data_IF_401529444536
#
_entry.id   IF_401529444536
#
_cell.length_a   1.000
_cell.length_b   1.000
_cell.length_c   1.000
_cell.angle_alpha   90.00
_cell.angle_beta   90.00
_cell.angle_gamma   90.00
#
_symmetry.space_group_name_H-M   'P 1'
#
loop_
_entity.id
_entity.type
_entity.pdbx_description
1 polymer ?
#
# COMPACT_ATOMS: atom_id res chain seq x y z
N UNK A 1 -23.46 0.82 -4.06
CA UNK A 1 -22.82 1.12 -2.87
C UNK A 1 -23.96 2.09 -2.00
N UNK A 2 -23.69 2.07 -0.59
CA UNK A 2 -24.81 2.57 0.42
C UNK A 2 -24.19 3.81 0.70
N UNK A 3 -25.27 5.12 0.26
CA UNK A 3 -24.71 6.43 0.09
C UNK A 3 -24.58 6.61 1.81
N UNK A 4 -25.39 6.20 2.43
CA UNK A 4 -25.32 6.28 4.14
C UNK A 4 -24.21 5.84 4.89
N UNK A 5 -23.08 5.20 3.94
CA UNK A 5 -22.07 4.46 4.84
C UNK A 5 -20.97 5.38 3.78
N UNK A 6 -21.19 6.07 2.88
CA UNK A 6 -20.24 7.02 2.24
C UNK A 6 -20.18 8.43 3.03
N UNK A 7 -21.64 8.48 3.45
CA UNK A 7 -22.12 10.44 4.33
C UNK A 7 -21.16 9.89 5.93
N UNK A 8 -21.53 8.66 6.58
CA UNK A 8 -21.16 8.30 7.74
C UNK A 8 -18.69 8.50 7.19
N UNK A 9 -18.29 8.45 6.65
CA UNK A 9 -17.29 8.00 6.15
C UNK A 9 -16.64 9.66 6.62
N UNK A 10 -17.56 10.15 5.68
CA UNK A 10 -17.57 11.83 5.58
C UNK A 10 -17.25 12.56 6.76
N UNK A 11 -18.46 12.15 7.56
CA UNK A 11 -18.16 12.50 9.20
C UNK A 11 -17.32 11.86 10.08
N UNK A 12 -16.56 11.02 9.83
CA UNK A 12 -15.71 10.92 10.57
C UNK A 12 -14.41 11.08 10.00
N UNK A 13 -14.15 11.62 9.24
CA UNK A 13 -12.73 11.68 8.34
C UNK A 13 -13.09 13.81 9.25
N UNK A 14 -13.98 14.38 8.48
CA UNK A 14 -14.55 15.29 9.22
C UNK A 14 -14.10 15.76 10.91
N UNK A 15 -14.50 14.78 11.94
CA UNK A 15 -14.47 14.68 13.14
C UNK A 15 -13.14 14.42 13.67
N UNK A 16 -12.77 13.82 13.04
CA UNK A 16 -11.24 13.25 13.31
C UNK A 16 -10.30 14.61 12.92
N UNK A 17 -10.20 14.92 11.74
CA UNK A 17 -9.18 16.49 11.43
C UNK A 17 -10.11 17.87 12.22
N UNK A 18 -10.94 18.05 12.86
CA UNK A 18 -11.71 19.15 13.63
C UNK A 18 -11.02 19.06 15.11
N UNK A 19 -10.17 17.86 14.81
CA UNK A 19 -9.42 17.34 16.52
C UNK A 19 -7.84 17.26 16.19
N UNK A 20 -7.49 17.77 15.23
CA UNK A 20 -5.78 18.02 14.81
C UNK A 20 -5.59 16.82 14.40
N UNK A 21 -5.67 15.63 13.68
CA UNK A 21 -5.44 15.00 13.15
C UNK A 21 -4.78 14.94 11.81
N UNK A 22 -3.43 14.61 11.57
CA UNK A 22 -2.84 15.10 10.17
C UNK A 22 -2.95 14.35 9.23
N UNK A 23 -3.43 13.20 9.16
CA UNK A 23 -4.17 12.40 7.79
C UNK A 23 -4.47 10.98 8.51
N UNK A 24 -4.91 10.16 7.70
CA UNK A 24 -4.76 8.99 7.68
C UNK A 24 -4.13 7.65 6.90
N UNK A 25 -3.90 6.36 7.54
CA UNK A 25 -3.61 4.88 6.49
C UNK A 25 -4.91 4.37 6.62
N UNK A 26 -5.03 4.45 5.06
CA UNK A 26 -6.87 3.99 4.41
C UNK A 26 -6.25 2.31 4.27
N UNK A 27 -6.76 1.00 5.35
CA UNK A 27 -6.23 -0.04 5.18
C UNK A 27 -6.74 -0.43 3.94
N UNK A 28 -6.28 -1.42 3.16
CA UNK A 28 -6.34 -2.49 2.29
C UNK A 28 -7.16 -0.98 1.34
N UNK A 29 -6.83 -0.58 0.55
CA UNK A 29 -7.16 0.97 0.25
C UNK A 29 -7.62 0.17 -1.22
N UNK A 30 -7.11 -0.55 -1.78
CA UNK A 30 -7.68 -1.16 -2.75
C UNK A 30 -8.64 -2.15 -3.01
N UNK A 31 -8.78 -2.39 -2.07
CA UNK A 31 -10.61 -3.52 -1.68
C UNK A 31 -11.74 -2.74 -0.97
N UNK A 32 -11.72 -1.15 -1.37
CA UNK A 32 -12.94 -0.82 -0.47
C UNK A 32 -13.85 -1.15 -1.34
N UNK A 33 -14.47 -1.34 -2.94
CA UNK A 33 -15.51 -1.61 -4.01
C UNK A 33 -14.90 -2.95 -3.95
N UNK A 34 -16.00 -3.61 -4.25
CA UNK A 34 -15.79 -5.24 -5.12
C UNK A 34 -16.54 -5.08 -6.48
N UNK A 35 -16.71 -5.57 -7.10
CA UNK A 35 -17.22 -5.93 -8.85
C UNK A 35 -18.75 -6.30 -8.06
N UNK A 36 -19.66 -5.43 -9.34
CA UNK A 36 -21.20 -5.65 -9.06
C UNK A 36 -21.59 -7.17 -8.97
N UNK A 37 -22.71 -7.72 -7.85
CA UNK A 37 -22.83 -8.74 -7.95
C UNK A 37 -22.19 -9.68 -7.08
N UNK A 38 -21.12 -9.49 -6.71
CA UNK A 38 -19.98 -10.54 -5.57
C UNK A 38 -19.46 -11.80 -6.15
N UNK A 39 -19.02 -11.62 -7.44
CA UNK A 39 -18.50 -13.36 -7.79
C UNK A 39 -17.69 -13.18 -7.00
N UNK A 40 -17.65 -15.00 -7.21
CA UNK A 40 -16.56 -15.60 -6.84
C UNK A 40 -15.54 -14.93 -7.40
N UNK A 41 -14.07 -15.94 -6.58
CA UNK A 41 -12.68 -15.53 -7.30
C UNK A 41 -12.88 -16.50 -8.66
N UNK A 42 -12.21 -16.49 -9.44
CA UNK A 42 -11.97 -17.79 -10.63
C UNK A 42 -11.10 -18.76 -9.79
N UNK A 43 -11.74 -20.01 -10.07
CA UNK A 43 -10.55 -21.38 -9.47
C UNK A 43 -9.41 -21.30 -9.23
N UNK A 44 -8.54 -20.33 -10.25
CA UNK A 44 -6.85 -20.37 -10.60
C UNK A 44 -6.55 -18.60 -10.37
N UNK A 45 -7.35 -17.91 -9.44
CA UNK A 45 -7.09 -16.59 -8.41
C UNK A 45 -6.61 -17.32 -7.11
N UNK A 46 -5.72 -16.90 -6.56
CA UNK A 46 -5.21 -17.42 -4.96
C UNK A 46 -5.70 -15.97 -4.36
N UNK A 47 -6.06 -15.97 -3.21
CA UNK A 47 -6.59 -15.23 -2.39
C UNK A 47 -5.26 -14.49 -1.84
N UNK A 48 -4.86 -13.35 -2.05
CA UNK A 48 -4.05 -12.38 -1.72
C UNK A 48 -2.65 -12.52 -2.97
N UNK A 49 -3.03 -13.10 -4.26
CA UNK A 49 -1.90 -12.52 -5.55
C UNK A 49 -2.18 -11.00 -5.53
N UNK A 50 -0.97 -10.40 -5.77
CA UNK A 50 -0.92 -9.12 -6.23
C UNK A 50 -1.24 -8.49 -7.55
N UNK A 51 -2.11 -9.54 -8.66
CA UNK A 51 -1.94 -9.09 -10.39
C UNK A 51 -3.15 -9.43 -10.14
N UNK A 52 -3.72 -8.96 -11.38
CA UNK A 52 -5.45 -8.96 -12.36
C UNK A 52 -6.09 -8.15 -11.58
N UNK A 53 -7.13 -8.80 -13.21
CA UNK A 53 -8.30 -7.96 -12.91
C UNK A 53 -9.19 -8.84 -11.61
N UNK A 54 -9.31 -8.92 -10.56
CA UNK A 54 -10.50 -9.38 -9.46
C UNK A 54 -11.16 -8.70 -9.34
N UNK A 55 -12.33 -9.56 -9.22
CA UNK A 55 -13.69 -8.77 -8.54
C UNK A 55 -13.22 -8.17 -7.29
N UNK A 56 -12.44 -8.52 -6.62
CA UNK A 56 -12.40 -8.04 -5.34
C UNK A 56 -11.59 -6.96 -5.04
N UNK A 57 -10.76 -6.49 -5.97
CA UNK A 57 -9.64 -5.65 -5.92
C UNK A 57 -9.53 -4.42 -6.98
N UNK A 58 -9.22 -3.39 -6.49
CA UNK A 58 -8.77 -2.30 -7.31
C UNK A 58 -9.98 -2.00 -8.58
N UNK A 59 -11.37 -2.00 -8.44
CA UNK A 59 -12.28 -2.22 -9.05
C UNK A 59 -12.13 0.04 -8.93
N UNK A 60 -12.80 0.33 -10.26
CA UNK A 60 -12.72 1.63 -10.92
C UNK A 60 -13.52 2.56 -10.74
N UNK A 61 -14.71 2.14 -9.58
CA UNK A 61 -15.37 2.67 -8.73
C UNK A 61 -14.71 3.45 -7.37
N UNK A 62 -13.46 2.90 -6.81
CA UNK A 62 -12.37 3.32 -5.79
C UNK A 62 -12.17 4.74 -6.35
N UNK A 63 -11.68 5.24 -7.27
CA UNK A 63 -11.50 6.64 -7.87
C UNK A 63 -12.83 7.86 -7.04
N UNK A 64 -14.03 7.37 -7.15
CA UNK A 64 -14.96 8.16 -6.57
C UNK A 64 -14.81 8.54 -5.28
N UNK A 65 -14.39 7.63 -4.15
CA UNK A 65 -14.53 7.39 -3.07
C UNK A 65 -13.15 8.18 -3.00
N UNK A 66 -11.83 7.93 -3.08
CA UNK A 66 -10.97 8.43 -3.19
C UNK A 66 -10.63 10.26 -3.62
N UNK A 67 -11.58 10.42 -4.47
CA UNK A 67 -11.82 11.94 -5.00
C UNK A 67 -12.48 12.42 -3.55
N UNK A 68 -13.46 11.97 -3.48
CA UNK A 68 -14.48 12.27 -2.26
C UNK A 68 -13.80 12.74 -0.77
N UNK A 69 -13.05 11.83 -0.28
CA UNK A 69 -12.16 11.57 0.62
C UNK A 69 -10.79 12.96 0.61
N UNK A 70 -10.06 13.44 -0.89
CA UNK A 70 -9.69 13.81 -1.08
C UNK A 70 -10.08 15.53 -0.86
N UNK A 71 -11.30 15.76 -1.40
CA UNK A 71 -11.83 16.66 -1.43
C UNK A 71 -12.29 17.19 -0.02
N UNK A 72 -12.20 16.61 1.02
CA UNK A 72 -12.52 16.57 2.74
C UNK A 72 -10.98 17.00 2.96
N UNK A 73 -10.44 16.34 2.94
CA UNK A 73 -8.87 16.77 3.31
C UNK A 73 -8.51 18.39 2.68
N UNK A 74 -8.54 18.63 1.05
CA UNK A 74 -8.40 20.28 1.02
C UNK A 74 -9.33 20.88 1.81
N UNK A 75 -10.12 20.77 1.97
CA UNK A 75 -10.92 22.01 3.02
C UNK A 75 -10.08 22.18 4.30
N UNK A 76 -9.20 21.43 4.54
CA UNK A 76 -8.45 21.44 5.51
C UNK A 76 -7.21 22.37 4.75
N UNK A 77 -6.89 22.29 3.86
CA UNK A 77 -5.54 23.00 3.74
C UNK A 77 -5.04 24.29 3.94
N UNK A 78 -6.04 25.06 4.47
CA UNK A 78 -5.58 26.86 4.51
C UNK A 78 -5.99 26.82 6.12
N UNK A 79 -6.08 25.49 7.31
CA UNK A 79 -6.31 25.63 8.50
C UNK A 79 -4.72 25.92 8.98
N UNK A 80 -5.07 26.62 10.41
CA UNK A 80 -4.05 26.79 11.32
C UNK A 80 -2.90 25.06 11.32
N UNK A 81 -3.45 24.38 11.37
CA UNK A 81 -3.12 22.95 11.62
C UNK A 81 -2.59 22.55 10.31
N UNK A 82 -2.23 23.32 9.36
CA UNK A 82 -1.96 22.94 7.73
C UNK A 82 -2.32 21.63 6.90
N UNK A 83 -2.21 21.02 6.29
CA UNK A 83 -2.87 19.84 5.22
C UNK A 83 -3.26 19.03 5.50
N UNK A 84 -4.24 18.27 5.25
CA UNK A 84 -4.22 16.92 5.68
C UNK A 84 -3.93 15.97 4.62
N UNK A 85 -3.09 14.99 4.81
CA UNK A 85 -3.28 13.81 4.16
C UNK A 85 -3.81 12.25 4.24
N UNK A 86 -3.36 11.56 3.25
CA UNK A 86 -4.04 10.12 2.91
C UNK A 86 -2.71 9.49 2.64
N UNK A 87 -2.17 8.16 3.48
CA UNK A 87 -1.40 7.15 2.79
C UNK A 87 -2.72 5.73 2.47
N UNK A 88 -2.30 5.38 1.33
CA UNK A 88 -3.14 4.24 0.90
C UNK A 88 -2.02 2.94 1.41
N UNK A 89 -2.48 2.00 1.96
CA UNK A 89 -2.23 0.04 2.11
C UNK A 89 -2.83 -0.20 0.76
N UNK A 90 -1.71 -0.59 -0.13
CA UNK A 90 -2.22 -1.04 -1.19
C UNK A 90 -1.26 -1.43 -2.12
N UNK A 91 -1.55 -3.52 -2.15
CA UNK A 91 -0.66 -4.54 -2.72
C UNK A 91 -0.89 -3.92 -4.18
N UNK A 92 -0.14 -3.39 -5.20
CA UNK A 92 -0.48 -2.87 -6.60
C UNK A 92 0.63 -2.67 -7.36
N UNK A 93 0.69 -2.94 -8.47
CA UNK A 93 2.35 -2.80 -9.32
C UNK A 93 1.66 -1.51 -9.74
N UNK A 94 3.13 -1.13 -9.79
CA UNK A 94 3.20 0.50 -9.83
C UNK A 94 2.20 1.33 -10.89
N UNK A 95 2.40 0.84 -11.99
CA UNK A 95 1.55 1.91 -13.24
C UNK A 95 -0.40 1.58 -12.40
N UNK A 96 -0.51 0.58 -11.63
CA UNK A 96 -1.93 0.48 -11.36
C UNK A 96 -1.80 1.70 -10.35
N UNK A 97 -0.88 1.45 -9.19
CA UNK A 97 -0.87 2.25 -7.59
C UNK A 97 -0.74 4.06 -8.03
N UNK A 98 -0.08 3.85 -8.80
CA UNK A 98 0.04 5.31 -8.87
C UNK A 98 -1.36 6.06 -9.61
N UNK A 99 -2.01 5.39 -10.02
CA UNK A 99 -3.38 5.86 -10.16
C UNK A 99 -3.99 6.43 -8.85
N UNK A 100 -3.93 5.74 -7.74
CA UNK A 100 -4.48 5.90 -6.63
C UNK A 100 -3.44 7.17 -6.26
N UNK A 101 -2.46 8.05 -6.70
CA UNK A 101 -1.97 9.18 -6.23
C UNK A 101 -2.35 10.40 -7.69
N UNK A 102 -3.32 10.21 -8.42
CA UNK A 102 -3.87 11.15 -9.03
C UNK A 102 -3.62 12.62 -8.44
N UNK A 103 -3.63 13.41 -8.61
CA UNK A 103 -3.70 14.89 -7.91
C UNK A 103 -5.02 15.39 -7.20
N UNK A 104 -6.02 14.55 -7.80
CA UNK A 104 -7.44 14.69 -7.14
C UNK A 104 -7.80 13.36 -6.14
N UNK A 105 -6.92 12.84 -5.94
CA UNK A 105 -6.46 11.28 -5.26
C UNK A 105 -6.05 11.47 -4.11
N UNK A 106 -5.30 10.55 -3.68
CA UNK A 106 -4.73 9.67 -2.74
C UNK A 106 -3.36 10.62 -2.50
N UNK A 107 -2.44 10.89 -1.87
CA UNK A 107 -1.59 11.57 -1.65
C UNK A 107 -0.33 10.85 -1.77
N UNK A 108 -0.41 9.49 -0.97
CA UNK A 108 0.62 8.72 -1.31
C UNK A 108 0.50 7.47 -0.48
N UNK A 109 0.89 6.45 -1.20
CA UNK A 109 1.17 4.85 -0.89
C UNK A 109 2.40 4.47 -0.54
N UNK A 110 2.23 3.07 0.62
CA UNK A 110 3.58 2.57 0.46
C UNK A 110 4.09 1.93 -0.57
N UNK A 111 5.09 1.84 -0.68
CA UNK A 111 5.37 0.63 -1.49
C UNK A 111 6.17 -0.36 -1.48
N UNK A 112 5.02 -1.30 -1.58
CA UNK A 112 5.51 -2.64 -1.34
C UNK A 112 6.40 -3.41 -1.99
N UNK A 113 6.51 -2.85 -3.24
CA UNK A 113 7.19 -3.55 -4.04
C UNK A 113 8.58 -3.18 -3.45
N UNK A 114 9.17 -2.29 -2.75
CA UNK A 114 10.39 -2.20 -2.22
C UNK A 114 10.39 -3.06 -1.05
N UNK A 115 9.49 -3.07 -0.27
CA UNK A 115 8.98 -3.77 0.95
C UNK A 115 9.52 -5.17 0.60
N UNK A 116 8.69 -5.99 -0.82
CA UNK A 116 9.39 -7.26 -0.76
C UNK A 116 10.65 -7.31 -1.68
N UNK A 117 11.12 -6.49 -2.15
CA UNK A 117 12.49 -6.60 -2.47
C UNK A 117 13.54 -7.69 -1.84
N UNK A 118 14.08 -8.16 -2.48
CA UNK A 118 15.47 -9.04 -2.04
C UNK A 118 16.53 -7.99 -1.37
N UNK A 119 17.40 -8.36 -0.21
CA UNK A 119 18.05 -7.65 -0.25
C UNK A 119 19.70 -7.44 -1.22
N UNK A 120 19.92 -7.76 -2.30
CA UNK A 120 20.23 -7.40 -3.82
C UNK A 120 20.20 -5.88 -4.23
N UNK A 121 21.59 -4.87 -4.33
CA UNK A 121 21.80 -3.98 -5.15
C UNK A 121 21.02 -3.77 -6.54
N UNK A 122 20.59 -5.18 -7.33
CA UNK A 122 20.37 -4.66 -8.77
C UNK A 122 18.67 -5.15 -8.55
N UNK A 123 18.34 -5.62 -6.94
CA UNK A 123 16.36 -5.89 -7.07
C UNK A 123 16.09 -4.56 -6.84
N UNK A 124 17.04 -4.16 -5.63
CA UNK A 124 16.21 -2.78 -5.04
C UNK A 124 16.78 -1.48 -6.23
N UNK A 125 17.92 -1.83 -6.88
CA UNK A 125 18.02 -0.34 -7.49
C UNK A 125 17.07 -0.66 -8.65
N UNK A 126 16.44 -1.66 -9.69
CA UNK A 126 15.06 -1.59 -10.43
C UNK A 126 14.15 -1.25 -9.52
N UNK A 127 13.79 -1.58 -8.56
CA UNK A 127 12.40 -1.34 -8.08
C UNK A 127 12.47 0.42 -7.41
N UNK A 128 13.53 0.89 -7.34
CA UNK A 128 13.94 2.58 -6.96
C UNK A 128 13.88 2.61 -8.14
N UNK A 129 14.24 2.86 -9.07
CA UNK A 129 14.09 3.54 -10.75
C UNK A 129 12.73 3.43 -10.95
N UNK A 130 11.75 2.11 -10.70
CA UNK A 130 10.60 2.00 -11.95
C UNK A 130 9.53 3.06 -10.87
N UNK A 131 10.36 2.73 -9.72
CA UNK A 131 9.17 3.49 -8.64
C UNK A 131 9.09 5.01 -8.70
N UNK A 132 10.16 5.38 -9.29
CA UNK A 132 10.76 6.95 -9.10
C UNK A 132 9.99 7.38 -10.22
N UNK A 133 10.09 6.74 -11.12
CA UNK A 133 9.54 7.22 -12.75
C UNK A 133 8.18 6.67 -13.00
N UNK A 134 7.78 5.59 -11.96
CA UNK A 134 5.74 6.10 -12.13
C UNK A 134 5.52 7.06 -11.67
N UNK A 135 5.71 7.38 -10.03
CA UNK A 135 5.51 8.29 -9.15
C UNK A 135 5.69 9.91 -9.93
N UNK A 136 6.47 9.80 -10.54
CA UNK A 136 6.85 11.21 -11.33
C UNK A 136 6.17 11.44 -12.43
N UNK A 137 5.07 9.97 -12.52
CA UNK A 137 4.22 10.02 -14.27
C UNK A 137 3.29 10.62 -13.64
N UNK A 138 2.59 11.25 -12.10
CA UNK A 138 1.74 11.43 -11.90
C UNK A 138 1.88 12.69 -10.92
N UNK A 139 2.93 13.42 -10.43
CA UNK A 139 3.85 14.32 -9.73
C UNK A 139 3.45 13.88 -8.48
N UNK A 140 3.66 12.43 -8.13
CA UNK A 140 3.50 12.16 -7.05
C UNK A 140 4.97 11.87 -5.89
N UNK A 141 5.32 12.15 -4.86
CA UNK A 141 6.69 11.49 -4.10
C UNK A 141 6.46 9.93 -3.53
N UNK A 142 7.76 9.24 -4.12
CA UNK A 142 7.67 7.96 -4.00
C UNK A 142 7.92 7.75 -1.95
N UNK A 143 7.14 6.31 -1.86
CA UNK A 143 7.33 6.29 -0.29
C UNK A 143 8.53 5.13 -0.26
N UNK A 144 8.67 4.99 0.84
CA UNK A 144 10.09 3.93 0.86
C UNK A 144 9.68 3.29 2.28
N UNK A 145 9.65 1.51 2.48
CA UNK A 145 9.19 0.34 3.72
C UNK A 145 9.89 -0.13 3.20
N UNK A 146 10.52 -0.83 4.46
CA UNK A 146 11.59 -1.61 5.06
C UNK A 146 10.55 -2.66 5.39
N UNK A 147 9.61 -2.14 6.38
CA UNK A 147 9.10 -3.26 7.14
C UNK A 147 7.95 -3.11 7.57
N UNK A 148 6.85 -3.96 7.96
CA UNK A 148 5.37 -3.17 8.53
C UNK A 148 5.00 -4.52 9.56
N UNK A 149 3.96 -4.34 10.00
CA UNK A 149 3.58 -5.33 11.29
C UNK A 149 2.90 -7.16 10.36
N UNK A 150 2.67 -6.57 8.97
CA UNK A 150 2.25 -7.91 8.61
C UNK A 150 3.17 -8.88 7.90
N UNK A 151 4.26 -8.48 7.68
CA UNK A 151 5.53 -8.81 7.38
C UNK A 151 6.78 -9.11 8.02
N UNK A 152 7.77 -10.37 7.66
CA UNK A 152 8.89 -10.66 8.46
C UNK A 152 9.56 -9.79 8.67
N UNK A 153 9.86 -9.18 9.86
CA UNK A 153 11.05 -8.17 10.00
C UNK A 153 12.33 -7.75 9.14
N UNK A 154 12.95 -6.40 9.00
CA UNK A 154 13.99 -7.08 8.31
C UNK A 154 15.55 -7.79 9.00
N UNK A 155 15.35 -7.37 10.01
CA UNK A 155 16.40 -7.98 11.00
C UNK A 155 16.68 -9.94 10.54
N UNK A 156 15.63 -9.95 10.51
CA UNK A 156 14.90 -11.82 10.54
C UNK A 156 15.59 -11.88 9.01
N UNK A 157 14.68 -11.48 8.22
CA UNK A 157 14.98 -11.43 6.46
C UNK A 157 16.02 -11.39 5.82
N UNK A 158 16.92 -10.07 6.10
CA UNK A 158 18.05 -9.52 5.71
C UNK A 158 19.31 -10.24 5.48
N UNK A 159 19.31 -11.21 6.54
CA UNK A 159 20.30 -12.05 6.92
C UNK A 159 20.27 -13.61 6.02
N UNK A 160 19.22 -13.90 5.67
CA UNK A 160 18.80 -14.96 4.65
C UNK A 160 19.55 -14.80 3.16
N UNK A 161 20.14 -15.78 2.83
CA UNK A 161 19.96 -16.03 1.22
C UNK A 161 18.98 -15.73 0.87
N UNK A 162 17.94 -16.08 0.97
CA UNK A 162 16.62 -15.41 0.03
C UNK A 162 16.38 -14.47 0.97
N UNK A 163 16.40 -13.21 0.80
CA UNK A 163 15.79 -11.87 1.49
C UNK A 163 14.27 -11.69 0.88
N UNK A 164 14.18 -11.97 -0.48
CA UNK A 164 13.04 -11.38 -0.93
C UNK A 164 11.81 -12.02 -0.43
N UNK A 165 10.37 -11.26 -0.40
CA UNK A 165 9.36 -12.30 -0.45
C UNK A 165 8.44 -12.38 -1.55
N UNK A 166 8.37 -13.93 -1.65
CA UNK A 166 7.12 -14.17 -2.68
C UNK A 166 5.65 -14.99 -2.18
N UNK A 167 4.79 -14.31 -2.52
CA UNK A 167 3.75 -14.51 -1.67
C UNK A 167 2.93 -15.59 -2.72
N UNK A 168 3.60 -16.53 -3.84
CA UNK A 168 3.07 -16.97 -4.90
C UNK A 168 3.61 -18.52 -3.85
N UNK A 169 4.68 -18.56 -3.44
CA UNK A 169 4.65 -20.21 -2.66
C UNK A 169 4.10 -19.98 -1.52
N UNK A 170 3.16 -20.32 -1.19
CA UNK A 170 2.05 -20.70 0.08
C UNK A 170 3.08 -21.21 1.32
N UNK A 171 4.70 -21.98 0.80
CA UNK A 171 5.55 -22.51 2.08
C UNK A 171 6.52 -21.10 2.10
N UNK A 172 6.87 -20.63 1.24
CA UNK A 172 7.83 -19.67 1.49
C UNK A 172 7.41 -18.47 3.05
N UNK A 173 6.34 -17.93 3.27
CA UNK A 173 5.98 -17.41 4.28
C UNK A 173 6.90 -17.88 5.56
N UNK A 174 6.03 -18.89 5.69
CA UNK A 174 6.64 -20.21 6.87
C UNK A 174 8.47 -19.97 7.14
N UNK A 175 8.76 -20.61 5.99
CA UNK A 175 10.33 -20.43 6.08
C UNK A 175 11.32 -19.10 5.84
N UNK A 176 10.68 -17.90 5.59
CA UNK A 176 11.17 -16.70 6.11
C UNK A 176 11.13 -16.06 8.26
N UNK A 177 10.04 -17.04 8.37
CA UNK A 177 9.32 -16.77 10.05
C UNK A 177 11.03 -17.35 10.64
N UNK A 178 11.86 -18.15 10.26
CA UNK A 178 12.84 -18.86 11.13
C UNK A 178 14.50 -18.50 10.68
N UNK A 179 14.66 -18.12 11.75
CA UNK A 179 16.07 -17.30 11.35
C UNK A 179 17.24 -17.87 12.27
N UNK A 180 18.87 -18.22 11.38
CA UNK A 180 19.47 -18.74 12.60
C UNK A 180 20.04 -17.42 13.18
N UNK A 181 20.78 -17.73 14.64
CA UNK A 181 21.50 -16.78 15.08
C UNK A 181 21.96 -16.22 14.21
N UNK A 182 23.26 -17.06 13.22
CA UNK A 182 23.94 -15.71 12.17
C UNK A 182 23.66 -15.35 11.31
N UNK A 183 21.94 -15.71 10.63
CA UNK A 183 21.27 -14.59 10.09
C UNK A 183 20.22 -13.14 10.52
N UNK A 184 20.34 -13.36 12.13
CA UNK A 184 19.90 -12.65 12.68
C UNK A 184 21.06 -11.38 12.94
N UNK A 185 22.17 -11.81 13.27
CA UNK A 185 23.38 -11.05 12.98
C UNK A 185 23.78 -10.40 12.18
N UNK A 186 23.64 -10.72 11.42
CA UNK A 186 24.00 -10.30 9.67
C UNK A 186 22.58 -9.51 9.26
N UNK A 187 21.48 -9.72 9.63
CA UNK A 187 20.02 -8.84 9.53
C UNK A 187 20.56 -7.74 9.99
N UNK A 188 20.76 -7.44 11.42
CA UNK A 188 21.48 -6.30 12.30
C UNK A 188 22.08 -5.42 11.37
N UNK A 189 23.60 -6.62 10.98
CA UNK A 189 24.29 -5.14 10.06
C UNK A 189 23.86 -4.25 8.64
N UNK A 190 22.37 -5.28 7.84
CA UNK A 190 21.48 -4.78 6.86
C UNK A 190 20.66 -3.72 7.14
N UNK A 191 19.85 -3.79 8.21
CA UNK A 191 18.60 -3.10 8.96
C UNK A 191 19.04 -2.00 9.21
#
# INVERSE_FOLDING_TARGET
>A
ENSDVLEEFDRVLRFWFDRGIDGFRIDVANSLVKESGLPDLPENEKFGELVGDSPMWDQPELASIQRRWRAIADEYADTPEGPRMFVAEAYLPHDRLVRYLESDRLHTSFNFEFLISAWKANSLRTTITESLAAHESVGASATWVLGNHDNVRPVSRYGKEISGLDFSDPSAPHAQFHGTPTDVALGRCRA
#
